data_IF_592058287453
#
_entry.id   IF_592058287453
#
_cell.length_a   1.000
_cell.length_b   1.000
_cell.length_c   1.000
_cell.angle_alpha   90.00
_cell.angle_beta   90.00
_cell.angle_gamma   90.00
#
_symmetry.space_group_name_H-M   'P 1'
#
loop_
_entity.id
_entity.type
_entity.pdbx_description
1 polymer ?
#
# COMPACT_ATOMS: atom_id res chain seq x y z
N UNK A 1 -3.94 -24.26 14.06
CA UNK A 1 -4.77 -22.87 14.16
C UNK A 1 -6.50 -22.95 14.69
N UNK A 2 -6.86 -23.72 14.29
CA UNK A 2 -8.18 -23.50 14.95
C UNK A 2 -8.19 -23.85 16.22
N UNK A 3 -7.25 -24.82 16.42
CA UNK A 3 -7.23 -25.59 17.94
C UNK A 3 -6.38 -24.50 18.78
N UNK A 4 -5.49 -23.81 18.71
CA UNK A 4 -4.43 -22.56 19.30
C UNK A 4 -5.87 -21.51 19.61
N UNK A 5 -6.87 -21.06 18.29
CA UNK A 5 -7.64 -20.19 18.72
C UNK A 5 -8.84 -20.52 19.84
N UNK A 6 -8.82 -21.68 20.08
CA UNK A 6 -9.42 -22.40 21.60
C UNK A 6 -9.14 -21.82 22.95
N UNK A 7 -7.88 -21.79 22.48
CA UNK A 7 -7.59 -22.02 23.96
C UNK A 7 -6.31 -20.52 24.18
N UNK A 8 -6.11 -19.84 23.23
CA UNK A 8 -5.50 -18.46 23.15
C UNK A 8 -6.02 -17.38 21.91
N UNK A 9 -6.34 -15.96 22.63
CA UNK A 9 -6.78 -15.06 22.13
C UNK A 9 -5.75 -14.49 21.27
N UNK A 10 -5.75 -15.16 19.89
CA UNK A 10 -4.69 -14.62 18.87
C UNK A 10 -5.23 -12.54 18.91
N UNK A 11 -4.17 -11.89 18.76
CA UNK A 11 -4.21 -10.70 18.44
C UNK A 11 -3.72 -10.41 17.01
N UNK A 12 -2.79 -11.13 16.35
CA UNK A 12 -2.31 -11.00 14.97
C UNK A 12 -2.05 -12.76 14.87
N UNK A 13 -1.56 -13.20 13.91
CA UNK A 13 -1.32 -14.80 13.17
C UNK A 13 -0.53 -14.58 11.55
N UNK A 14 0.92 -14.09 12.39
CA UNK A 14 1.47 -13.85 10.69
C UNK A 14 0.93 -12.09 10.24
N UNK A 15 1.92 -12.36 8.81
CA UNK A 15 1.51 -11.34 7.74
C UNK A 15 0.04 -11.11 7.14
N UNK A 16 -0.59 -10.63 7.45
CA UNK A 16 -1.84 -10.18 6.99
C UNK A 16 -1.92 -9.86 5.34
N UNK A 17 -1.95 -11.06 4.33
CA UNK A 17 -2.17 -11.17 2.83
C UNK A 17 -2.69 -10.40 1.86
N UNK A 18 -4.01 -10.58 2.35
CA UNK A 18 -5.31 -9.86 1.87
C UNK A 18 -6.56 -10.23 3.04
N UNK A 19 -7.85 -9.10 2.43
CA UNK A 19 -8.91 -9.24 2.57
C UNK A 19 -10.21 -9.55 1.75
N UNK A 20 -10.68 -10.04 1.86
CA UNK A 20 -11.80 -10.62 0.92
C UNK A 20 -12.94 -9.60 1.34
N UNK A 21 -13.41 -8.49 0.04
CA UNK A 21 -14.37 -7.53 0.18
C UNK A 21 -15.46 -7.95 -0.71
N UNK A 22 -16.28 -8.60 -0.81
CA UNK A 22 -17.56 -8.58 -1.54
C UNK A 22 -16.55 -9.83 -2.40
N UNK A 23 -16.59 -9.37 -3.87
CA UNK A 23 -15.93 -10.14 -4.82
C UNK A 23 -14.73 -9.45 -5.26
N UNK A 24 -14.26 -8.62 -4.53
CA UNK A 24 -12.74 -8.53 -4.72
C UNK A 24 -12.00 -9.03 -3.75
N UNK A 25 -10.75 -9.61 -3.55
CA UNK A 25 -9.25 -10.26 -2.70
C UNK A 25 -8.42 -8.53 -2.57
N UNK A 26 -8.43 -7.86 -1.61
CA UNK A 26 -8.07 -6.26 -1.16
C UNK A 26 -6.58 -6.92 -0.93
N UNK A 27 -5.42 -6.85 -1.67
CA UNK A 27 -4.07 -6.80 -0.72
C UNK A 27 -4.16 -5.90 0.30
N UNK A 28 -3.61 -6.32 1.39
CA UNK A 28 -3.13 -5.97 2.86
C UNK A 28 -1.97 -4.83 3.10
N UNK A 29 -2.42 -3.90 3.09
CA UNK A 29 -0.97 -3.20 3.52
C UNK A 29 0.50 -3.89 3.91
N UNK A 30 0.32 -4.52 5.01
CA UNK A 30 1.35 -5.75 5.33
C UNK A 30 1.97 -6.69 4.52
N UNK A 31 1.26 -7.11 3.74
CA UNK A 31 2.18 -7.26 2.28
C UNK A 31 3.31 -6.78 1.77
N UNK A 32 2.83 -5.62 1.45
CA UNK A 32 3.62 -4.89 0.53
C UNK A 32 4.44 -4.17 1.82
N UNK A 33 4.76 -4.31 3.48
CA UNK A 33 6.16 -3.91 3.75
C UNK A 33 7.00 -5.14 4.29
N UNK A 34 6.54 -6.70 3.51
CA UNK A 34 7.24 -7.66 3.83
C UNK A 34 8.00 -8.40 2.74
N UNK A 35 9.03 -8.08 2.69
CA UNK A 35 10.30 -8.31 1.35
C UNK A 35 10.13 -9.84 1.43
N UNK A 36 10.04 -10.55 2.08
CA UNK A 36 9.44 -12.08 1.90
C UNK A 36 8.69 -12.73 1.26
N UNK A 37 7.61 -12.45 1.39
CA UNK A 37 5.80 -13.07 0.79
C UNK A 37 5.61 -11.50 -0.61
N UNK A 38 6.26 -10.58 -0.73
CA UNK A 38 5.90 -9.47 -1.67
C UNK A 38 6.35 -10.11 -2.58
N UNK A 39 5.83 -10.46 -3.62
CA UNK A 39 6.33 -10.90 -5.42
C UNK A 39 6.05 -9.88 -6.22
N UNK A 40 7.04 -9.29 -6.12
CA UNK A 40 6.76 -7.75 -7.28
C UNK A 40 6.34 -7.74 -8.68
N UNK A 41 6.58 -9.42 -9.18
CA UNK A 41 6.58 -9.41 -10.32
C UNK A 41 4.97 -9.95 -10.19
N UNK A 42 4.51 -9.70 -9.58
CA UNK A 42 2.89 -10.51 -9.57
C UNK A 42 1.87 -9.49 -9.68
N UNK A 43 2.04 -8.07 -8.84
CA UNK A 43 1.86 -6.59 -8.93
C UNK A 43 2.01 -5.48 -10.30
N UNK A 44 1.39 -5.29 -11.50
CA UNK A 44 1.94 -3.83 -11.14
C UNK A 44 2.29 -2.92 -10.44
N UNK A 45 3.48 -2.23 -10.54
CA UNK A 45 4.40 -1.58 -9.87
C UNK A 45 4.53 -0.19 -10.65
N UNK A 46 4.75 1.24 -10.10
CA UNK A 46 4.55 2.24 -10.63
C UNK A 46 5.84 3.07 -9.24
N UNK A 47 6.71 3.25 -9.68
CA UNK A 47 7.83 4.41 -8.90
C UNK A 47 7.39 5.65 -9.41
N UNK A 48 7.01 6.11 -8.11
CA UNK A 48 6.27 7.51 -7.74
C UNK A 48 7.15 8.74 -7.38
N UNK A 49 7.41 9.93 -7.88
CA UNK A 49 7.94 11.13 -7.06
C UNK A 49 7.65 11.26 -5.59
N UNK A 50 8.54 12.21 -4.83
CA UNK A 50 8.46 12.60 -3.61
C UNK A 50 7.03 13.22 -2.85
N UNK A 51 6.73 13.69 -3.64
CA UNK A 51 5.80 14.72 -3.32
C UNK A 51 4.28 13.87 -3.50
N UNK A 52 4.25 12.64 -4.42
CA UNK A 52 3.03 11.79 -4.73
C UNK A 52 3.19 10.33 -3.42
N UNK A 53 4.29 10.29 -3.07
CA UNK A 53 4.70 9.75 -2.01
C UNK A 53 4.41 10.11 -0.34
N UNK A 54 4.87 11.65 -0.47
CA UNK A 54 3.92 12.14 0.97
C UNK A 54 2.32 11.97 0.70
N UNK A 55 1.78 12.13 -0.58
CA UNK A 55 0.34 12.41 -0.97
C UNK A 55 -0.44 11.23 -0.17
N UNK A 56 0.44 10.04 -0.93
CA UNK A 56 -0.13 8.68 -0.77
C UNK A 56 0.22 8.45 0.76
N UNK A 57 1.72 8.95 1.21
CA UNK A 57 1.29 8.35 3.14
C UNK A 57 0.29 9.24 3.70
N UNK A 58 -0.15 10.44 3.45
CA UNK A 58 -1.19 11.18 4.12
C UNK A 58 -3.06 10.75 3.58
N UNK A 59 -3.17 9.49 2.95
CA UNK A 59 -4.31 9.29 2.47
C UNK A 59 -4.88 10.19 0.91
N UNK A 60 -4.17 10.70 0.58
CA UNK A 60 -4.69 11.83 -0.60
C UNK A 60 -5.17 10.67 -1.52
N UNK A 61 -5.32 11.51 -2.65
CA UNK A 61 -5.96 11.09 -3.81
C UNK A 61 -4.63 11.09 -4.71
N UNK A 62 -4.29 9.85 -5.27
CA UNK A 62 -2.74 9.26 -6.71
C UNK A 62 -3.63 9.53 -7.50
N UNK A 63 -2.85 10.42 -8.12
CA UNK A 63 -3.58 10.09 -10.07
C UNK A 63 -2.21 9.28 -10.66
N UNK A 64 -2.45 8.44 -11.43
CA UNK A 64 -1.40 7.63 -12.05
C UNK A 64 -1.43 8.04 -13.67
N UNK A 65 -0.48 7.56 -14.38
CA UNK A 65 -0.46 7.86 -15.47
C UNK A 65 -1.43 6.88 -16.34
N UNK A 66 -1.74 7.37 -17.68
CA UNK A 66 -2.68 6.31 -18.08
C UNK A 66 -1.74 5.31 -18.61
N UNK A 67 -0.73 4.92 -18.77
CA UNK A 67 -0.30 3.46 -19.30
C UNK A 67 0.03 2.57 -18.01
N UNK A 68 -0.48 2.93 -16.74
CA UNK A 68 -0.51 2.28 -15.88
C UNK A 68 -1.66 1.21 -15.60
N UNK A 69 -1.80 -0.02 -15.44
CA UNK A 69 -2.96 -0.73 -15.71
C UNK A 69 -4.09 -0.42 -14.76
N UNK A 70 -5.36 -0.72 -14.99
CA UNK A 70 -6.41 -0.70 -13.87
C UNK A 70 -6.43 -2.13 -13.25
N UNK A 71 -6.43 -1.56 -11.71
CA UNK A 71 -6.50 -2.96 -10.82
C UNK A 71 -5.84 -2.87 -9.83
N UNK A 72 -5.08 -3.68 -8.64
CA UNK A 72 -4.00 -3.23 -7.68
C UNK A 72 -2.98 -2.84 -7.76
N UNK A 73 -2.23 -1.76 -8.04
CA UNK A 73 -1.22 -1.45 -7.87
C UNK A 73 -0.02 -1.14 -6.93
N UNK A 74 0.92 -1.91 -6.71
CA UNK A 74 2.01 -1.53 -5.97
C UNK A 74 3.29 0.03 -6.16
N UNK A 75 2.71 0.65 -5.19
CA UNK A 75 3.35 2.08 -5.53
C UNK A 75 5.15 1.89 -4.86
N UNK A 76 6.08 2.34 -5.63
CA UNK A 76 7.60 2.36 -5.06
C UNK A 76 7.49 3.41 -4.92
N UNK A 77 8.58 4.31 -3.61
CA UNK A 77 9.49 5.50 -4.03
C UNK A 77 11.03 4.85 -3.79
N UNK A 78 11.98 5.14 -4.46
CA UNK A 78 13.52 5.30 -4.47
C UNK A 78 13.52 3.65 -4.64
N UNK A 79 12.42 2.89 -5.25
CA UNK A 79 12.71 1.28 -4.93
C UNK A 79 12.03 1.03 -3.89
N UNK A 80 11.92 1.45 -3.23
CA UNK A 80 11.09 0.78 -1.84
C UNK A 80 9.83 1.05 -1.72
N UNK A 81 9.05 -0.74 -1.52
CA UNK A 81 7.34 -0.45 -1.73
C UNK A 81 6.71 0.57 -0.37
N UNK A 82 5.94 1.27 -1.05
CA UNK A 82 5.26 2.04 -0.03
C UNK A 82 3.66 1.36 0.32
N UNK A 83 3.06 0.57 -0.72
CA UNK A 83 1.98 0.03 -0.49
C UNK A 83 1.20 0.56 -1.76
N UNK A 84 -0.16 -0.41 -1.47
CA UNK A 84 -1.06 -0.51 -2.71
C UNK A 84 -1.95 0.68 -3.04
N UNK A 85 -2.38 0.36 -4.52
CA UNK A 85 -3.53 1.44 -4.47
C UNK A 85 -4.11 0.34 -5.42
N UNK A 86 -6.14 1.03 -5.45
CA UNK A 86 -6.75 0.33 -7.14
C UNK A 86 -6.82 1.56 -8.02
N UNK A 87 -6.12 1.35 -9.08
CA UNK A 87 -6.29 2.10 -10.12
C UNK A 87 -7.36 1.71 -10.78
N UNK A 88 -8.55 2.92 -10.81
CA UNK A 88 -9.74 2.46 -11.44
C UNK A 88 -9.56 2.83 -12.64
N UNK A 89 -8.42 3.40 -13.48
CA UNK A 89 -8.40 4.58 -14.72
C UNK A 89 -8.42 6.05 -14.94
N UNK A 90 -9.68 6.50 -14.12
CA UNK A 90 -9.46 8.28 -13.70
C UNK A 90 -9.25 8.67 -12.53
N UNK A 91 -8.82 7.54 -12.02
CA UNK A 91 -8.41 7.94 -9.91
C UNK A 91 -7.56 6.58 -9.71
N UNK A 92 -6.60 6.29 -8.40
CA UNK A 92 -6.14 5.56 -7.78
C UNK A 92 -6.71 5.62 -6.55
N UNK A 93 -7.36 4.76 -5.86
CA UNK A 93 -7.93 4.61 -4.87
C UNK A 93 -6.62 4.29 -3.58
N UNK A 94 -6.29 4.66 -2.34
CA UNK A 94 -5.15 5.02 -1.86
C UNK A 94 -5.42 4.09 -0.56
N UNK A 95 -4.92 3.03 -0.87
CA UNK A 95 -5.15 1.71 0.30
C UNK A 95 -4.20 2.18 1.65
N UNK A 96 -3.62 2.76 1.58
CA UNK A 96 -2.97 3.00 2.90
C UNK A 96 -3.88 3.19 4.33
N UNK A 97 -3.53 2.72 5.12
CA UNK A 97 -3.87 2.83 6.21
C UNK A 97 -4.71 3.70 6.88
N UNK A 98 -5.46 4.25 7.21
CA UNK A 98 -6.22 5.72 8.08
C UNK A 98 -5.55 5.82 9.05
N UNK A 99 -5.17 5.19 10.17
CA UNK A 99 -4.62 5.23 10.97
C UNK A 99 -3.36 5.72 11.23
N UNK A 100 -2.35 5.56 10.00
CA UNK A 100 -0.98 5.30 9.96
C UNK A 100 -1.18 6.65 9.27
N UNK A 101 -1.60 7.68 8.36
CA UNK A 101 -1.56 8.37 8.01
C UNK A 101 -0.78 9.86 8.00
N UNK A 102 0.27 10.04 7.68
CA UNK A 102 0.66 11.81 7.97
C UNK A 102 -0.35 12.85 8.04
N UNK A 103 -0.35 13.21 9.39
CA UNK A 103 -1.39 14.49 9.59
C UNK A 103 -0.53 15.42 9.23
N UNK A 104 0.65 15.83 9.07
CA UNK A 104 1.06 17.35 9.02
C UNK A 104 1.46 17.24 7.45
N UNK A 105 0.77 18.84 6.98
CA UNK A 105 0.78 19.64 5.97
C UNK A 105 2.11 20.23 5.11
N UNK A 106 3.61 19.67 6.06
CA UNK A 106 4.24 20.31 5.97
C UNK A 106 5.39 19.52 4.47
N UNK A 107 5.72 20.02 3.72
CA UNK A 107 6.78 20.17 2.66
C UNK A 107 7.50 20.52 2.89
N UNK A 108 8.86 20.47 2.68
CA UNK A 108 10.29 20.04 2.84
C UNK A 108 10.75 20.93 0.92
N UNK A 109 11.62 22.44 1.23
CA UNK A 109 11.81 22.60 -0.05
C UNK A 109 13.03 21.49 -0.52
N UNK A 110 14.05 21.43 0.31
CA UNK A 110 14.80 20.41 -0.16
C UNK A 110 15.14 18.47 0.48
N UNK A 111 15.33 18.13 -0.04
CA UNK A 111 14.86 16.06 0.54
C UNK A 111 16.29 16.31 0.88
N UNK A 112 16.33 15.95 2.15
CA UNK A 112 17.72 15.77 3.02
C UNK A 112 17.45 13.91 2.61
N UNK A 113 18.60 13.79 2.18
CA UNK A 113 18.85 11.71 2.17
C UNK A 113 19.91 11.77 2.38
N UNK A 114 19.97 10.40 3.51
CA UNK A 114 21.17 9.87 4.35
C UNK A 114 21.77 9.22 2.89
#
# INVERSE_FOLDING_TARGET
MAEMKQVLRVIQAGVDVAEVKGKDIVPAHSLAMSSQLLSRDVFPSEEIGYQQAIAYLRKEAIMLPPSVPRGFVLLTYRHVPLGFVKNIGNRANNLYPQEWRIRSGYMPEEIRTL
#
